data_IF_055364426063
#
_entry.id   IF_055364426063
#
_cell.length_a   1.000
_cell.length_b   1.000
_cell.length_c   1.000
_cell.angle_alpha   90.00
_cell.angle_beta   90.00
_cell.angle_gamma   90.00
#
_symmetry.space_group_name_H-M   'P 1'
#
loop_
_entity.id
_entity.type
_entity.pdbx_description
1 polymer ?
#
# COMPACT_ATOMS: atom_id res chain seq x y z
N UNK A 1 -36.07 43.45 26.67
CA UNK A 1 -36.78 41.84 25.86
C UNK A 1 -36.79 41.79 25.05
N UNK A 2 -35.36 42.56 24.33
CA UNK A 2 -34.64 42.05 22.85
C UNK A 2 -33.19 41.69 23.06
N UNK A 3 -32.86 40.81 24.39
CA UNK A 3 -31.76 40.36 24.90
C UNK A 3 -31.64 38.86 24.13
N UNK A 4 -33.06 38.12 24.25
CA UNK A 4 -33.04 36.58 23.82
C UNK A 4 -32.64 36.10 23.26
N UNK A 5 -32.18 37.27 21.92
CA UNK A 5 -32.65 36.72 20.17
C UNK A 5 -30.46 36.66 19.93
N UNK A 6 -30.36 37.55 20.87
CA UNK A 6 -28.59 37.38 20.30
C UNK A 6 -27.97 35.85 21.03
N UNK A 7 -28.72 35.39 21.99
CA UNK A 7 -27.94 34.63 22.58
C UNK A 7 -28.19 33.07 21.59
N UNK A 8 -28.84 33.09 20.54
CA UNK A 8 -29.15 31.95 19.96
C UNK A 8 -28.32 32.16 18.66
N UNK A 9 -27.47 33.09 18.19
CA UNK A 9 -27.01 32.84 17.14
C UNK A 9 -25.43 32.39 17.41
N UNK A 10 -25.00 32.58 18.77
CA UNK A 10 -23.67 31.70 19.05
C UNK A 10 -23.75 30.29 19.07
N UNK A 11 -24.64 29.31 18.65
CA UNK A 11 -24.80 28.18 19.08
C UNK A 11 -24.28 27.58 17.89
N UNK A 12 -24.59 28.14 16.40
CA UNK A 12 -24.27 27.81 14.73
C UNK A 12 -23.16 28.21 14.59
N UNK A 13 -22.45 28.94 15.21
CA UNK A 13 -20.86 29.18 14.79
C UNK A 13 -19.73 27.86 15.07
N UNK A 14 -20.42 26.77 15.82
CA UNK A 14 -19.24 26.10 16.59
C UNK A 14 -19.71 24.71 15.92
N UNK A 15 -19.57 24.22 14.34
CA UNK A 15 -19.42 23.10 13.83
C UNK A 15 -18.13 22.97 13.45
N UNK A 16 -17.66 22.16 14.38
CA UNK A 16 -15.90 21.36 14.57
C UNK A 16 -16.00 20.48 13.82
N UNK A 17 -16.03 21.14 11.84
CA UNK A 17 -15.39 19.74 10.95
C UNK A 17 -14.48 19.43 11.14
N UNK A 18 -14.41 17.91 12.16
CA UNK A 18 -12.76 17.68 11.92
C UNK A 18 -12.79 16.93 10.38
N UNK A 19 -11.87 17.48 10.16
CA UNK A 19 -10.81 16.63 8.44
C UNK A 19 -10.29 16.22 8.86
N UNK A 20 -10.50 14.94 9.02
CA UNK A 20 -9.49 13.72 9.31
C UNK A 20 -8.20 14.43 8.06
N UNK A 21 -7.23 14.40 8.13
CA UNK A 21 -5.80 14.36 7.43
C UNK A 21 -6.20 13.56 7.10
N UNK A 22 -6.22 13.11 5.84
CA UNK A 22 -5.95 12.19 5.29
C UNK A 22 -4.77 12.46 4.40
N UNK A 23 -3.37 12.04 4.44
CA UNK A 23 -2.23 12.39 4.04
C UNK A 23 -2.12 12.11 2.03
N UNK A 24 -2.35 12.79 1.33
CA UNK A 24 -2.46 12.56 0.42
C UNK A 24 -1.29 11.96 -0.51
N UNK A 25 -1.29 11.59 -1.58
CA UNK A 25 -0.18 11.08 -2.21
C UNK A 25 -0.33 8.88 -2.48
N UNK A 26 0.64 8.38 -2.34
CA UNK A 26 0.53 7.16 -3.00
C UNK A 26 -0.14 6.42 -2.08
N UNK A 27 -1.16 5.75 -2.08
CA UNK A 27 -1.81 4.62 -1.18
C UNK A 27 -1.83 3.28 -1.97
N UNK A 28 -2.28 2.14 -1.14
CA UNK A 28 -1.86 0.74 -1.55
C UNK A 28 -3.04 0.23 -0.62
N UNK A 29 -4.02 -1.08 -1.65
CA UNK A 29 -4.90 -2.03 -0.63
C UNK A 29 -4.64 -2.65 -1.71
N UNK A 30 -5.48 -4.06 -1.54
CA UNK A 30 -5.16 -4.14 0.37
C UNK A 30 -3.34 -3.98 1.09
N UNK A 31 -3.92 -4.17 2.69
CA UNK A 31 -2.09 -4.17 2.91
C UNK A 31 -1.31 -5.31 3.35
N UNK A 32 -2.02 -6.57 2.94
CA UNK A 32 -1.90 -7.90 3.45
C UNK A 32 -2.35 -8.46 1.88
N UNK A 33 -1.50 -9.41 1.58
CA UNK A 33 -2.40 -10.54 0.48
C UNK A 33 -2.17 -11.95 1.03
N UNK A 34 -2.74 -13.04 0.63
CA UNK A 34 -2.99 -14.30 1.11
C UNK A 34 -3.38 -14.82 -0.27
N UNK A 35 -2.18 -16.09 -1.22
CA UNK A 35 -2.64 -16.70 -1.63
C UNK A 35 -3.18 -18.06 -1.61
N UNK A 36 -4.27 -18.19 -1.62
CA UNK A 36 -4.84 -19.81 -1.45
C UNK A 36 -4.54 -21.15 -2.42
N UNK A 37 -4.08 -22.21 -1.91
CA UNK A 37 -3.38 -23.05 -3.07
C UNK A 37 -3.96 -23.30 -4.77
N UNK A 38 -5.41 -23.02 -4.55
CA UNK A 38 -5.79 -22.81 -6.03
C UNK A 38 -5.20 -21.77 -7.00
N UNK A 39 -4.88 -19.96 -6.25
CA UNK A 39 -5.30 -18.99 -6.42
C UNK A 39 -3.39 -18.76 -7.16
N UNK A 40 -3.40 -18.68 -8.63
CA UNK A 40 -2.19 -18.17 -9.18
C UNK A 40 -1.64 -16.86 -8.68
N UNK A 41 -3.11 -15.53 -9.09
CA UNK A 41 -2.47 -14.54 -8.92
C UNK A 41 -3.19 -14.12 -7.82
N UNK A 42 -2.86 -12.97 -7.24
CA UNK A 42 -3.80 -11.62 -6.78
C UNK A 42 -3.39 -10.38 -7.25
N UNK A 43 -4.04 -9.54 -6.90
CA UNK A 43 -4.20 -8.38 -6.80
C UNK A 43 -3.64 -6.66 -6.22
N UNK A 44 -3.16 -5.95 -6.26
CA UNK A 44 -3.43 -4.95 -5.15
C UNK A 44 -3.34 -3.54 -6.24
N UNK A 45 -4.00 -2.41 -5.39
CA UNK A 45 -4.55 -1.59 -6.12
C UNK A 45 -3.14 -0.41 -5.26
N UNK A 46 -2.36 0.35 -6.53
CA UNK A 46 -1.89 1.49 -6.27
C UNK A 46 -2.86 2.63 -6.31
N UNK A 47 -2.77 3.56 -5.82
CA UNK A 47 -3.80 5.03 -6.50
C UNK A 47 -2.72 5.62 -5.98
N UNK A 48 -2.63 7.60 -6.56
CA UNK A 48 -2.22 8.66 -6.55
C UNK A 48 -3.80 9.10 -6.08
N UNK A 49 -3.74 9.66 -4.76
CA UNK A 49 -4.64 10.79 -3.90
C UNK A 49 -4.53 12.37 -4.33
N UNK A 50 -3.17 12.59 -4.57
CA UNK A 50 -1.95 13.81 -4.51
C UNK A 50 -2.69 14.70 -5.56
N UNK A 51 -1.70 15.32 -6.00
CA UNK A 51 -1.98 16.65 -7.40
C UNK A 51 -1.18 16.58 -8.23
N UNK A 52 0.17 15.35 -8.01
CA UNK A 52 1.47 15.56 -8.63
C UNK A 52 1.51 13.93 -8.88
N UNK A 53 2.30 14.00 -10.17
CA UNK A 53 2.62 12.34 -10.67
C UNK A 53 3.46 12.05 -9.57
N UNK A 54 2.90 10.40 -9.25
CA UNK A 54 4.25 9.53 -8.44
C UNK A 54 4.62 8.45 -9.35
N UNK A 55 6.21 8.29 -9.14
CA UNK A 55 6.84 7.44 -10.01
C UNK A 55 7.16 5.87 -8.68
N UNK A 56 6.72 5.07 -9.15
CA UNK A 56 7.11 3.95 -8.08
C UNK A 56 7.65 2.44 -8.24
N UNK A 57 8.36 1.69 -7.66
CA UNK A 57 8.65 0.87 -7.93
C UNK A 57 8.53 0.27 -6.96
N UNK A 58 8.28 -1.50 -7.15
CA UNK A 58 7.36 -2.30 -6.96
C UNK A 58 8.81 -3.64 -6.44
N UNK A 59 9.04 -4.66 -5.58
CA UNK A 59 10.09 -5.55 -6.07
C UNK A 59 9.46 -6.83 -4.16
N UNK A 60 9.71 -7.52 -4.78
CA UNK A 60 9.04 -8.88 -3.71
C UNK A 60 10.03 -9.26 -3.75
N UNK A 61 10.36 -10.07 -2.28
CA UNK A 61 11.02 -10.74 -1.67
C UNK A 61 10.63 -11.84 -0.67
N UNK A 62 11.17 -13.32 -0.60
CA UNK A 62 11.11 -14.01 0.24
C UNK A 62 11.61 -13.89 1.42
N UNK A 63 10.46 -13.83 2.80
CA UNK A 63 10.73 -13.52 3.76
C UNK A 63 10.92 -14.52 4.63
N UNK A 64 11.89 -14.59 5.61
CA UNK A 64 11.64 -15.74 6.68
C UNK A 64 12.05 -15.02 8.18
N UNK A 65 11.79 -15.20 8.92
CA UNK A 65 12.24 -15.12 10.12
C UNK A 65 13.34 -16.34 10.93
N UNK A 66 14.26 -15.55 11.34
CA UNK A 66 15.40 -15.97 12.18
C UNK A 66 15.70 -15.60 13.63
N UNK A 67 16.21 -16.54 14.00
CA UNK A 67 16.47 -16.26 15.93
C UNK A 67 17.02 -14.59 15.91
N UNK A 68 17.17 -14.00 14.87
CA UNK A 68 17.98 -12.22 15.13
C UNK A 68 17.31 -11.77 14.20
N UNK A 69 16.52 -11.88 13.80
CA UNK A 69 15.49 -10.75 12.77
C UNK A 69 14.80 -11.90 11.54
N UNK A 70 14.34 -10.86 10.95
CA UNK A 70 13.67 -10.87 9.87
C UNK A 70 15.03 -11.20 8.52
N UNK A 71 14.94 -12.08 7.78
CA UNK A 71 15.59 -12.04 6.50
C UNK A 71 14.87 -12.17 5.34
N UNK A 72 14.92 -11.14 4.58
CA UNK A 72 14.46 -10.65 3.63
C UNK A 72 15.63 -11.53 2.18
N UNK A 73 14.85 -12.17 1.00
CA UNK A 73 15.76 -12.10 -0.03
C UNK A 73 15.58 -12.64 -1.28
N UNK A 74 15.98 -12.28 -2.53
CA UNK A 74 15.50 -12.53 -3.94
C UNK A 74 14.62 -13.38 -3.55
N UNK A 75 13.11 -13.06 -4.51
CA UNK A 75 11.93 -13.79 -4.62
C UNK A 75 12.44 -14.78 -5.60
N UNK A 76 12.16 -16.27 -5.68
CA UNK A 76 12.14 -17.12 -6.84
C UNK A 76 10.43 -18.50 -7.37
N UNK A 77 9.74 -17.31 -5.91
CA UNK A 77 8.22 -18.70 -5.97
C UNK A 77 7.32 -17.18 -6.59
N UNK A 78 7.36 -15.83 -6.32
CA UNK A 78 6.26 -15.03 -6.45
C UNK A 78 7.46 -13.87 -7.50
N UNK A 79 6.47 -13.57 -8.86
CA UNK A 79 6.87 -12.45 -9.62
C UNK A 79 5.72 -11.34 -9.60
N UNK A 80 6.12 -10.09 -9.57
CA UNK A 80 5.28 -8.94 -9.61
C UNK A 80 5.36 -8.42 -11.64
N UNK A 81 4.37 -7.68 -11.45
CA UNK A 81 4.43 -6.64 -12.82
C UNK A 81 3.19 -5.56 -12.77
N UNK A 82 3.26 -4.43 -13.20
CA UNK A 82 4.51 -4.20 -13.81
C UNK A 82 5.59 -3.77 -11.95
N UNK A 83 6.82 -3.80 -13.00
CA UNK A 83 7.65 -3.54 -11.41
C UNK A 83 7.82 -1.94 -11.55
N UNK A 84 7.90 -1.18 -12.29
CA UNK A 84 8.10 0.06 -12.08
C UNK A 84 6.48 0.62 -12.81
N UNK A 85 6.19 1.88 -12.41
CA UNK A 85 5.21 2.75 -13.02
C UNK A 85 5.12 3.76 -12.44
N UNK A 86 4.22 4.93 -13.26
CA UNK A 86 4.07 6.09 -12.99
C UNK A 86 2.61 6.04 -12.81
N UNK A 87 2.07 7.17 -11.47
CA UNK A 87 0.51 7.43 -11.62
C UNK A 87 0.57 8.68 -11.61
N UNK A 88 -0.52 8.92 -12.87
CA UNK A 88 -1.04 10.43 -12.31
C UNK A 88 -1.81 10.91 -11.35
N UNK A 89 -2.36 12.45 -11.35
CA UNK A 89 -2.89 12.13 -10.60
C UNK A 89 -4.35 11.71 -10.15
N UNK A 90 -4.93 10.95 -9.58
CA UNK A 90 -6.15 10.47 -9.53
C UNK A 90 -5.97 8.80 -10.27
N UNK A 91 -4.79 8.97 -10.49
CA UNK A 91 -4.87 7.41 -11.14
C UNK A 91 -4.40 6.20 -10.25
N UNK A 92 -5.10 5.07 -11.51
CA UNK A 92 -4.49 3.68 -10.26
C UNK A 92 -4.25 2.98 -11.37
N UNK A 93 -3.16 2.31 -10.67
CA UNK A 93 -2.46 0.45 -11.08
C UNK A 93 -2.84 -0.53 -10.25
N UNK A 94 -3.18 -1.15 -11.24
CA UNK A 94 -3.30 -2.94 -10.46
C UNK A 94 -1.83 -3.33 -10.46
N UNK A 95 -1.56 -3.99 -9.85
CA UNK A 95 -0.10 -4.69 -9.42
C UNK A 95 -0.33 -5.82 -8.99
N UNK A 96 0.12 -7.07 -10.22
CA UNK A 96 -0.39 -8.57 -10.59
C UNK A 96 0.91 -9.37 -9.66
N UNK A 97 0.37 -9.77 -8.60
CA UNK A 97 1.26 -10.63 -7.84
C UNK A 97 0.93 -12.27 -8.25
N UNK A 98 2.00 -12.93 -8.87
CA UNK A 98 1.98 -14.58 -9.47
C UNK A 98 2.98 -15.03 -9.25
N UNK A 99 2.20 -16.16 -8.56
CA UNK A 99 2.73 -17.51 -8.15
C UNK A 99 3.39 -18.13 -9.24
N UNK A 100 4.80 -18.36 -9.80
CA UNK A 100 5.56 -19.14 -10.77
C UNK A 100 5.82 -20.73 -10.51
N UNK A 101 5.63 -20.91 -9.51
CA UNK A 101 5.45 -22.65 -9.21
C UNK A 101 4.27 -22.80 -8.82
N UNK A 102 4.27 -24.14 -8.01
CA UNK A 102 3.58 -25.09 -7.73
C UNK A 102 3.32 -24.88 -6.18
N UNK A 103 1.78 -24.84 -5.29
CA UNK A 103 1.78 -24.62 -3.94
C UNK A 103 2.69 -25.41 -3.55
N UNK A 104 3.54 -24.39 -2.31
CA UNK A 104 4.43 -24.91 -1.50
C UNK A 104 4.35 -25.99 -0.55
N UNK A 105 5.11 -27.29 -0.11
CA UNK A 105 4.48 -28.23 0.80
C UNK A 105 4.16 -27.68 1.94
N UNK A 106 4.57 -26.59 2.32
CA UNK A 106 4.27 -25.50 3.64
C UNK A 106 4.04 -23.84 3.50
N UNK A 107 3.56 -23.45 4.33
CA UNK A 107 2.85 -21.96 4.39
C UNK A 107 4.20 -20.79 3.80
N UNK A 108 4.44 -20.11 2.97
CA UNK A 108 5.52 -19.55 2.10
C UNK A 108 4.82 -18.31 2.75
N UNK A 109 6.35 -17.46 2.95
CA UNK A 109 5.39 -15.90 3.12
C UNK A 109 6.72 -14.80 2.34
N UNK A 110 6.30 -14.06 1.96
CA UNK A 110 7.40 -12.87 0.75
C UNK A 110 6.62 -11.26 1.25
N UNK A 111 7.52 -10.68 0.97
CA UNK A 111 6.66 -9.28 1.40
C UNK A 111 7.23 -8.22 0.03
N UNK A 112 6.37 -7.66 -0.28
CA UNK A 112 6.34 -6.59 -1.13
C UNK A 112 6.65 -5.11 -0.82
N UNK A 113 8.14 -5.13 -1.79
CA UNK A 113 8.26 -3.71 -1.08
C UNK A 113 8.05 -2.27 -2.03
N UNK A 114 7.00 -1.30 -2.04
CA UNK A 114 6.86 -0.73 -2.69
C UNK A 114 6.87 0.82 -2.27
N UNK A 115 7.79 1.16 -2.87
CA UNK A 115 8.72 2.73 -3.16
C UNK A 115 8.55 3.68 -3.74
N UNK A 116 7.72 4.73 -3.35
CA UNK A 116 7.62 6.27 -4.35
C UNK A 116 9.15 6.24 -4.73
N UNK A 117 9.13 6.63 -5.75
CA UNK A 117 10.61 7.41 -6.34
C UNK A 117 10.58 9.07 -5.95
N UNK A 118 11.72 9.44 -5.88
CA UNK A 118 11.83 10.95 -5.88
C UNK A 118 11.80 11.14 -7.24
N UNK A 119 10.78 12.74 -7.22
CA UNK A 119 10.47 13.70 -8.38
C UNK A 119 12.47 13.45 -9.23
N UNK A 120 12.24 13.38 -10.02
CA UNK A 120 13.49 13.84 -10.99
C UNK A 120 14.08 14.92 -10.59
N UNK A 121 13.50 16.39 -10.69
CA UNK A 121 13.65 17.60 -10.03
C UNK A 121 13.06 18.15 -8.73
N UNK A 122 14.07 17.97 -7.64
CA UNK A 122 13.78 18.88 -6.47
C UNK A 122 13.71 19.97 -6.24
N UNK A 123 13.08 20.87 -5.69
CA UNK A 123 12.87 21.83 -5.08
C UNK A 123 13.80 21.97 -4.11
N UNK A 124 14.51 23.26 -4.14
CA UNK A 124 15.84 23.64 -3.31
C UNK A 124 14.62 24.23 -2.50
N UNK A 125 15.18 23.30 -0.73
CA UNK A 125 14.46 24.09 0.27
C UNK A 125 13.33 23.24 0.72
N UNK A 126 12.79 22.48 -0.56
CA UNK A 126 11.59 21.63 -0.08
C UNK A 126 11.74 20.83 0.95
N UNK A 127 11.10 20.26 1.84
CA UNK A 127 10.79 18.87 2.19
C UNK A 127 10.24 17.76 1.36
N UNK A 128 10.44 17.02 1.17
CA UNK A 128 10.47 15.96 0.26
C UNK A 128 9.87 14.39 1.25
N UNK A 129 8.88 14.23 1.32
CA UNK A 129 8.53 12.63 1.86
C UNK A 129 7.94 11.78 0.48
N UNK A 130 8.87 10.74 1.04
CA UNK A 130 8.83 9.49 -0.11
C UNK A 130 8.47 8.46 0.53
N UNK A 131 7.02 8.24 0.22
CA UNK A 131 6.71 6.68 1.11
C UNK A 131 7.19 5.44 0.29
N UNK A 132 7.25 4.45 1.56
CA UNK A 132 8.01 3.04 1.51
C UNK A 132 6.11 2.30 2.41
N UNK A 133 5.86 1.32 1.39
CA UNK A 133 5.07 0.00 1.87
C UNK A 133 5.83 -1.15 1.96
N UNK A 134 5.47 -1.82 2.86
CA UNK A 134 6.26 -3.64 3.02
C UNK A 134 4.74 -4.25 3.22
N UNK A 135 4.15 -5.02 2.44
CA UNK A 135 3.05 -6.19 2.77
C UNK A 135 3.85 -7.39 2.46
N UNK A 136 3.10 -7.51 3.44
CA UNK A 136 3.56 -9.22 3.63
C UNK A 136 2.42 -10.09 2.49
N UNK A 137 2.88 -10.79 1.78
CA UNK A 137 2.14 -11.82 0.99
C UNK A 137 2.38 -13.49 1.89
N UNK A 138 1.38 -14.00 1.96
CA UNK A 138 1.44 -15.31 2.72
C UNK A 138 0.95 -16.47 1.44
N UNK A 139 1.30 -17.58 0.93
CA UNK A 139 1.21 -18.49 0.56
C UNK A 139 0.31 -19.61 0.80
N UNK A 140 -0.66 -20.11 0.86
CA UNK A 140 -0.96 -21.17 1.25
C UNK A 140 -0.37 -22.14 0.67
N UNK A 141 -0.16 -23.68 2.06
CA UNK A 141 0.19 -24.96 1.04
C UNK A 141 -1.28 -25.63 0.63
N UNK A 142 -0.92 -26.81 -0.45
CA UNK A 142 -2.26 -27.36 -0.44
C UNK A 142 -2.96 -28.27 0.96
N UNK A 143 -4.67 -28.33 1.27
CA UNK A 143 -4.79 -28.93 2.04
C UNK A 143 -5.20 -28.18 3.54
N UNK A 144 -4.59 -26.65 3.61
CA UNK A 144 -5.19 -25.69 4.19
C UNK A 144 -6.56 -25.51 3.85
N UNK A 145 -7.16 -26.08 5.52
CA UNK A 145 -8.81 -25.32 5.20
C UNK A 145 -9.19 -23.74 5.25
N UNK A 146 -9.48 -23.44 4.27
CA UNK A 146 -9.90 -21.77 4.49
C UNK A 146 -10.93 -21.54 5.61
N UNK A 147 -10.21 -20.89 6.58
CA UNK A 147 -10.78 -20.59 8.27
C UNK A 147 -11.02 -19.00 8.17
#
# INVERSE_FOLDING_TARGET
MNGKKSALAFILGMVFVSRLAIADGLQVTPVNLTLQQNQRAEGIWLSNTGSNPINAQVRVFHWSQRAYGDKLAASQGLVISPPMLTLAPGGRQLIRVIRTGPPPATEDAYRLSINELPPSVLKKNALQFVLHYSIPVFIQPPGVADT
#
